data_IF_968239216548
#
_entry.id   IF_968239216548
#
_cell.length_a   1.000
_cell.length_b   1.000
_cell.length_c   1.000
_cell.angle_alpha   90.00
_cell.angle_beta   90.00
_cell.angle_gamma   90.00
#
_symmetry.space_group_name_H-M   'P 1'
#
loop_
_entity.id
_entity.type
_entity.pdbx_description
1 polymer ?
#
# COMPACT_ATOMS: atom_id res chain seq x y z
N UNK A 1 20.39 -13.44 27.27
CA UNK A 1 19.63 -12.51 27.30
C UNK A 1 19.19 -11.67 26.23
N UNK A 2 17.79 -11.27 26.07
CA UNK A 2 17.44 -10.64 25.01
C UNK A 2 17.77 -9.21 25.20
N UNK A 3 18.40 -8.39 24.07
CA UNK A 3 18.69 -6.97 24.32
C UNK A 3 17.76 -6.04 23.16
N UNK A 4 17.52 -6.97 22.27
CA UNK A 4 16.62 -6.06 21.18
C UNK A 4 15.37 -7.08 20.87
N UNK A 5 14.44 -5.57 20.48
CA UNK A 5 13.48 -6.84 20.17
C UNK A 5 12.72 -6.28 18.85
N UNK A 6 12.41 -7.53 17.56
CA UNK A 6 12.20 -6.62 16.55
C UNK A 6 10.91 -6.48 15.86
N UNK A 7 10.12 -5.96 16.02
CA UNK A 7 8.43 -6.31 15.37
C UNK A 7 7.91 -5.30 14.43
N UNK A 8 6.89 -5.87 13.49
CA UNK A 8 6.10 -5.27 12.64
C UNK A 8 4.74 -4.99 12.84
N UNK A 9 4.41 -5.08 14.64
CA UNK A 9 2.87 -4.96 15.51
C UNK A 9 2.20 -3.60 14.48
N UNK A 10 0.97 -4.05 13.80
CA UNK A 10 0.47 -2.48 13.75
C UNK A 10 0.14 -1.76 15.19
N UNK A 11 -0.40 -0.48 15.14
CA UNK A 11 -0.69 0.53 15.94
C UNK A 11 -1.67 -0.05 17.05
N UNK A 12 -2.04 -0.61 17.36
CA UNK A 12 -2.69 -1.20 18.08
C UNK A 12 -2.53 -1.00 19.84
N UNK A 13 -3.44 -0.86 20.83
CA UNK A 13 -3.43 -0.26 22.70
C UNK A 13 -2.17 -1.38 23.01
N UNK A 14 -2.62 -2.35 22.36
CA UNK A 14 -2.01 -3.99 23.15
C UNK A 14 -0.55 -4.01 22.79
N UNK A 15 -0.10 -3.68 21.55
CA UNK A 15 1.44 -3.27 20.81
C UNK A 15 1.71 -2.48 22.01
N UNK A 16 1.27 -0.67 22.03
CA UNK A 16 1.76 -0.06 23.17
C UNK A 16 2.14 -0.73 24.54
N UNK A 17 0.97 -1.22 25.35
CA UNK A 17 1.24 -2.34 26.25
C UNK A 17 2.51 -2.95 26.35
N UNK A 18 2.66 -3.75 25.14
CA UNK A 18 3.43 -5.39 25.19
C UNK A 18 5.30 -4.22 25.21
N UNK A 19 5.09 -3.03 24.50
CA UNK A 19 6.18 -1.97 24.11
C UNK A 19 6.72 -1.31 25.89
N UNK A 20 5.85 -1.08 26.55
CA UNK A 20 5.97 -0.64 27.59
C UNK A 20 6.76 -1.40 28.53
N UNK A 21 6.46 -3.40 28.50
CA UNK A 21 6.46 -4.25 28.92
C UNK A 21 7.96 -4.33 28.83
N UNK A 22 8.75 -4.41 27.65
CA UNK A 22 9.78 -4.88 27.28
C UNK A 22 10.81 -3.93 27.65
N UNK A 23 10.60 -2.61 27.29
CA UNK A 23 11.33 -1.30 27.85
C UNK A 23 11.67 -1.22 29.65
N UNK A 24 10.56 -1.91 30.25
CA UNK A 24 10.27 -1.87 31.69
C UNK A 24 11.87 -3.08 32.34
N UNK A 25 11.93 -3.67 31.16
CA UNK A 25 13.43 -5.11 31.29
C UNK A 25 14.25 -4.38 30.70
N UNK A 26 14.63 -3.44 30.14
CA UNK A 26 15.64 -2.66 29.53
C UNK A 26 15.60 -3.56 28.01
N UNK A 27 14.57 -4.22 27.76
CA UNK A 27 14.80 -4.39 26.09
C UNK A 27 14.26 -3.33 24.90
N UNK A 28 15.56 -3.45 24.16
CA UNK A 28 15.04 -2.15 23.20
C UNK A 28 14.21 -2.47 21.94
N UNK A 29 13.16 -1.71 22.21
CA UNK A 29 12.12 -2.13 20.89
C UNK A 29 12.07 -1.55 19.20
N UNK A 30 12.39 -2.25 18.57
CA UNK A 30 12.96 -1.78 17.11
C UNK A 30 11.70 -2.34 16.16
N UNK A 31 10.81 -0.94 15.98
CA UNK A 31 9.30 -1.44 14.64
C UNK A 31 10.10 -1.24 13.80
N UNK A 32 9.25 -1.96 12.53
CA UNK A 32 9.48 -1.64 11.10
C UNK A 32 8.35 -2.20 10.51
N UNK A 33 7.29 -1.81 11.47
CA UNK A 33 5.57 -1.76 10.51
C UNK A 33 5.15 -1.26 9.61
N UNK A 34 4.15 -1.44 9.09
CA UNK A 34 4.12 -1.36 7.34
C UNK A 34 2.84 -0.16 7.91
N UNK A 35 3.05 0.70 6.59
CA UNK A 35 2.05 1.84 6.64
C UNK A 35 1.76 2.62 7.68
N UNK A 36 0.51 3.46 7.61
CA UNK A 36 0.39 4.91 8.03
C UNK A 36 -1.04 3.99 8.79
N UNK A 37 -1.04 4.52 10.02
CA UNK A 37 -2.15 3.28 11.03
C UNK A 37 -3.12 4.82 10.72
N UNK A 38 -4.51 5.08 10.61
CA UNK A 38 -5.47 5.76 10.37
C UNK A 38 -6.24 5.73 11.53
N UNK A 39 -6.49 4.83 12.90
CA UNK A 39 -6.51 5.16 13.95
C UNK A 39 -5.40 4.64 14.80
N UNK A 40 -5.03 5.61 15.98
CA UNK A 40 -4.01 5.62 16.76
C UNK A 40 -2.55 5.80 16.42
N UNK A 41 -2.18 7.16 16.91
CA UNK A 41 -1.17 7.79 16.36
C UNK A 41 0.50 7.85 17.38
N UNK A 42 -0.48 7.00 18.38
CA UNK A 42 0.84 6.58 19.49
C UNK A 42 0.97 5.65 19.46
N UNK A 43 2.41 5.92 19.10
CA UNK A 43 3.84 4.21 19.27
C UNK A 43 4.77 4.69 20.40
N UNK A 44 5.04 3.69 21.03
CA UNK A 44 6.20 3.55 22.23
C UNK A 44 7.44 3.01 21.66
N UNK A 45 7.94 3.00 20.97
CA UNK A 45 9.21 2.02 20.07
C UNK A 45 10.34 3.49 20.54
N UNK A 46 11.60 2.37 21.00
CA UNK A 46 12.98 2.85 20.85
C UNK A 46 13.01 3.38 19.05
N UNK A 47 13.27 2.60 18.67
CA UNK A 47 13.77 3.31 17.35
C UNK A 47 12.31 2.91 16.39
N UNK A 48 11.96 3.78 15.35
CA UNK A 48 10.98 3.05 13.99
C UNK A 48 11.03 3.45 12.82
N UNK A 49 12.07 2.67 12.19
CA UNK A 49 12.18 1.95 10.96
C UNK A 49 10.97 2.87 10.05
N UNK A 50 11.28 3.83 9.64
CA UNK A 50 9.98 4.50 8.42
C UNK A 50 10.38 4.56 6.92
N UNK A 51 9.55 4.37 5.88
CA UNK A 51 9.78 4.08 4.83
C UNK A 51 9.58 6.09 4.28
N UNK A 52 8.83 6.45 4.45
CA UNK A 52 8.90 7.84 4.43
C UNK A 52 8.67 9.49 4.76
N UNK A 53 9.19 10.45 4.57
CA UNK A 53 8.93 11.34 5.73
C UNK A 53 7.40 12.16 6.17
N UNK A 54 6.31 11.55 5.07
CA UNK A 54 5.26 12.12 5.69
C UNK A 54 4.81 10.60 6.36
N UNK A 55 5.31 9.34 6.29
CA UNK A 55 5.03 8.51 8.02
C UNK A 55 5.87 8.86 9.26
N UNK A 56 6.98 9.73 8.81
CA UNK A 56 7.91 10.05 10.16
C UNK A 56 7.05 11.11 10.57
N UNK A 57 6.41 11.93 9.61
CA UNK A 57 6.25 13.31 10.52
C UNK A 57 4.57 13.08 11.02
N UNK A 58 3.82 12.07 10.79
CA UNK A 58 2.47 11.32 11.30
C UNK A 58 3.15 11.04 12.47
N UNK A 59 3.84 10.09 12.69
CA UNK A 59 4.27 9.52 14.14
C UNK A 59 5.30 10.42 14.99
N UNK A 60 5.60 11.85 14.39
CA UNK A 60 7.06 12.44 15.06
C UNK A 60 5.77 13.22 16.10
N UNK A 61 4.37 13.21 16.44
CA UNK A 61 3.49 14.67 16.81
C UNK A 61 3.30 13.20 18.37
N UNK A 62 3.33 12.24 18.31
CA UNK A 62 3.11 11.26 19.68
C UNK A 62 3.90 10.51 20.16
N UNK A 63 5.22 10.82 20.79
CA UNK A 63 6.25 9.49 20.94
C UNK A 63 7.89 10.59 20.62
N UNK A 64 8.63 10.10 21.25
CA UNK A 64 10.35 10.45 21.97
C UNK A 64 10.98 9.27 21.06
N UNK A 65 10.31 8.43 19.88
CA UNK A 65 10.37 7.75 19.25
C UNK A 65 11.54 8.30 18.37
N UNK A 66 12.87 7.58 17.86
CA UNK A 66 13.78 8.06 17.14
C UNK A 66 13.57 6.78 15.63
N UNK A 67 13.07 8.00 14.53
CA UNK A 67 12.99 7.81 13.23
C UNK A 67 14.21 7.46 12.79
N UNK A 68 14.51 6.17 11.82
CA UNK A 68 15.42 5.90 10.79
C UNK A 68 14.48 5.92 9.59
N UNK A 69 14.86 6.99 8.46
CA UNK A 69 14.83 6.05 7.28
C UNK A 69 15.31 4.94 6.84
N UNK A 70 14.38 4.03 6.74
CA UNK A 70 14.63 2.69 6.05
C UNK A 70 14.25 3.19 4.34
N UNK A 71 15.65 2.79 3.96
CA UNK A 71 15.89 2.43 2.60
C UNK A 71 14.68 1.27 1.85
N UNK A 72 13.90 1.16 1.14
CA UNK A 72 13.36 0.03 0.54
C UNK A 72 14.56 -0.55 0.53
N UNK A 73 14.27 -1.91 0.65
CA UNK A 73 15.64 -3.20 -0.46
C UNK A 73 15.49 -2.86 -1.81
N UNK A 74 16.58 -2.55 -1.87
CA UNK A 74 16.84 -2.30 -3.40
C UNK A 74 15.54 -2.80 -4.46
N UNK A 75 14.94 -1.75 -5.33
CA UNK A 75 14.08 -2.05 -6.47
C UNK A 75 14.16 -3.22 -6.89
N UNK A 76 13.25 -3.86 -6.87
CA UNK A 76 12.96 -5.29 -8.29
C UNK A 76 14.17 -4.85 -9.23
N UNK A 77 15.22 -5.37 -9.23
CA UNK A 77 16.84 -5.08 -9.68
C UNK A 77 16.65 -4.44 -11.71
N UNK A 78 16.19 -3.52 -11.65
CA UNK A 78 15.71 -2.57 -12.82
C UNK A 78 16.70 -2.86 -13.73
N UNK A 79 17.75 -3.16 -13.69
CA UNK A 79 19.06 -3.28 -14.33
C UNK A 79 19.66 -4.28 -15.87
N UNK A 80 18.77 -5.82 -15.15
CA UNK A 80 18.89 -6.58 -16.44
C UNK A 80 17.77 -7.68 -16.96
N UNK A 81 17.12 -7.21 -16.62
CA UNK A 81 15.27 -8.22 -17.29
C UNK A 81 14.98 -7.88 -18.22
N UNK A 82 15.01 -9.16 -19.10
CA UNK A 82 14.08 -8.46 -20.65
C UNK A 82 12.57 -8.60 -20.09
N UNK A 83 11.78 -7.02 -19.48
CA UNK A 83 10.76 -6.78 -19.06
C UNK A 83 10.04 -6.74 -20.33
N UNK A 84 8.75 -8.22 -20.96
CA UNK A 84 8.37 -7.75 -21.70
C UNK A 84 7.26 -7.77 -21.89
N UNK A 85 6.36 -7.67 -20.93
CA UNK A 85 4.79 -7.47 -20.24
C UNK A 85 4.55 -6.37 -19.20
N UNK A 86 3.68 -5.13 -19.00
CA UNK A 86 2.81 -5.04 -17.93
C UNK A 86 1.84 -5.94 -17.47
N UNK A 87 1.88 -5.88 -15.74
CA UNK A 87 1.02 -6.36 -15.20
C UNK A 87 0.81 -5.37 -14.02
N UNK A 88 -0.77 -5.62 -13.28
CA UNK A 88 -1.97 -5.17 -12.66
C UNK A 88 -1.08 -5.57 -11.10
N UNK A 89 -1.17 -4.99 -10.04
CA UNK A 89 -0.63 -5.47 -8.95
C UNK A 89 -1.98 -5.09 -8.11
N UNK A 90 -2.83 -5.50 -7.45
CA UNK A 90 -4.15 -5.32 -6.98
C UNK A 90 -3.84 -5.31 -5.31
N UNK A 91 -3.88 -4.34 -4.64
CA UNK A 91 -3.33 -4.34 -2.90
C UNK A 91 -5.19 -4.68 -2.32
N UNK A 92 -5.40 -5.61 -2.05
CA UNK A 92 -7.03 -5.72 -1.73
C UNK A 92 -7.13 -5.60 -0.01
N UNK A 93 -8.30 -5.18 0.05
CA UNK A 93 -8.46 -4.50 1.40
C UNK A 93 -9.25 -5.51 1.98
N UNK A 94 -9.78 -5.76 3.67
CA UNK A 94 -9.87 -6.56 4.19
C UNK A 94 -11.69 -5.67 4.92
N UNK A 95 -12.17 -5.03 3.86
CA UNK A 95 -13.42 -4.14 3.83
C UNK A 95 -14.67 -4.85 4.86
N UNK A 96 -14.72 -6.38 4.56
CA UNK A 96 -15.95 -6.82 4.64
C UNK A 96 -15.98 -7.47 5.99
N UNK A 97 -14.38 -7.98 6.62
CA UNK A 97 -14.15 -8.14 7.82
C UNK A 97 -14.17 -7.36 9.09
N UNK A 98 -13.52 -6.02 8.72
CA UNK A 98 -13.47 -4.81 9.56
C UNK A 98 -15.02 -4.27 10.10
N UNK A 99 -15.08 -4.49 11.40
CA UNK A 99 -16.66 -3.84 11.63
C UNK A 99 -17.01 -2.42 11.19
N UNK A 100 -15.96 -1.28 11.67
CA UNK A 100 -16.42 -0.24 11.49
C UNK A 100 -16.35 0.67 9.61
N UNK A 101 -16.28 -0.43 8.93
CA UNK A 101 -16.41 -0.73 7.21
C UNK A 101 -17.44 -0.99 6.61
N UNK A 102 -18.63 -1.92 7.86
CA UNK A 102 -19.64 -2.75 7.08
C UNK A 102 -20.71 -1.61 6.73
N UNK A 103 -20.56 -0.59 6.20
CA UNK A 103 -21.49 -0.02 5.63
C UNK A 103 -21.77 -0.44 4.21
N UNK A 104 -23.28 -0.38 3.58
CA UNK A 104 -23.75 -1.08 2.44
C UNK A 104 -23.13 0.07 1.38
N UNK A 105 -22.55 1.17 2.13
CA UNK A 105 -22.05 2.05 0.63
C UNK A 105 -20.66 1.69 0.56
N UNK A 106 -20.00 1.15 1.66
CA UNK A 106 -18.49 0.80 2.03
C UNK A 106 -18.40 -0.55 1.07
N UNK A 107 -19.22 -1.43 1.13
CA UNK A 107 -19.36 -2.55 0.47
C UNK A 107 -19.75 -2.30 -1.22
N UNK A 108 -20.51 -1.76 -1.25
CA UNK A 108 -20.96 -1.55 -2.92
C UNK A 108 -19.71 -0.80 -3.75
N UNK A 109 -18.75 0.00 -2.81
CA UNK A 109 -17.50 0.72 -3.39
C UNK A 109 -16.50 -0.14 -3.83
N UNK A 110 -16.61 -1.44 -2.67
CA UNK A 110 -15.61 -2.50 -2.91
C UNK A 110 -15.82 -3.35 -4.00
N UNK A 111 -17.30 -3.66 -4.07
CA UNK A 111 -17.30 -4.37 -5.12
C UNK A 111 -17.61 -4.05 -6.68
N UNK A 112 -17.84 -2.73 -6.29
CA UNK A 112 -17.15 -1.91 -7.98
C UNK A 112 -16.34 -2.18 -8.01
N UNK A 113 -15.17 -1.87 -7.43
CA UNK A 113 -13.45 -1.81 -7.69
C UNK A 113 -13.27 -2.94 -7.66
N UNK A 114 -13.46 -3.70 -7.67
CA UNK A 114 -13.49 -5.69 -7.96
C UNK A 114 -13.82 -5.38 -9.44
N UNK A 115 -15.01 -5.39 -9.90
CA UNK A 115 -15.71 -5.13 -10.85
C UNK A 115 -14.74 -4.04 -11.84
N UNK A 116 -14.06 -3.23 -11.34
CA UNK A 116 -13.14 -2.25 -12.55
C UNK A 116 -12.00 -2.93 -12.96
N UNK A 117 -11.32 -4.26 -11.86
CA UNK A 117 -10.11 -4.89 -11.85
C UNK A 117 -10.32 -5.52 -12.60
N UNK A 118 -11.45 -6.65 -12.44
CA UNK A 118 -11.60 -7.72 -13.75
C UNK A 118 -12.01 -7.25 -15.07
N UNK A 119 -13.14 -6.17 -15.00
CA UNK A 119 -13.04 -5.86 -16.46
C UNK A 119 -11.87 -4.94 -17.36
N UNK A 120 -11.06 -4.64 -16.76
CA UNK A 120 -9.57 -4.17 -17.02
C UNK A 120 -8.78 -5.26 -17.22
N UNK A 121 -8.72 -6.09 -16.76
CA UNK A 121 -7.99 -7.29 -17.37
C UNK A 121 -8.45 -8.18 -18.94
N UNK A 122 -9.59 -8.03 -18.70
CA UNK A 122 -10.26 -8.39 -20.11
C UNK A 122 -10.10 -7.24 -21.01
N UNK A 123 -10.59 -6.42 -21.16
CA UNK A 123 -10.54 -5.20 -22.07
C UNK A 123 -9.03 -5.25 -22.32
N UNK A 124 -8.21 -4.98 -21.29
CA UNK A 124 -6.88 -4.33 -22.16
C UNK A 124 -5.83 -6.00 -22.42
N UNK A 125 -6.23 -7.06 -21.71
CA UNK A 125 -5.92 -8.66 -22.28
C UNK A 125 -4.39 -8.27 -21.36
N UNK A 126 -4.30 -7.68 -19.92
CA UNK A 126 -3.09 -7.50 -19.03
C UNK A 126 -3.31 -8.34 -17.83
N UNK A 127 -2.37 -8.92 -17.46
CA UNK A 127 -2.27 -9.88 -16.45
C UNK A 127 -2.39 -9.13 -15.07
N UNK A 128 -3.42 -9.73 -14.05
CA UNK A 128 -3.86 -8.79 -12.67
C UNK A 128 -3.16 -10.35 -11.79
N UNK A 129 -2.32 -9.32 -10.71
CA UNK A 129 -2.02 -10.20 -9.45
C UNK A 129 -2.62 -9.31 -8.32
N UNK A 130 -2.84 -10.08 -7.25
CA UNK A 130 -3.66 -9.83 -5.85
C UNK A 130 -3.08 -10.15 -4.44
N UNK A 131 -2.83 -9.26 -3.72
CA UNK A 131 -2.33 -9.94 -2.43
C UNK A 131 -3.28 -9.36 -1.54
N UNK A 132 -3.91 -10.35 -0.76
CA UNK A 132 -4.92 -10.11 0.37
C UNK A 132 -4.76 -9.54 1.45
N UNK A 133 -5.45 -8.22 2.35
CA UNK A 133 -4.93 -8.13 3.59
C UNK A 133 -4.62 -8.77 4.12
N UNK A 134 -3.43 -8.90 5.34
CA UNK A 134 -3.36 -10.12 6.37
C UNK A 134 -5.15 -10.48 7.41
N UNK A 135 -5.64 -8.98 7.41
CA UNK A 135 -6.95 -9.05 8.22
C UNK A 135 -8.15 -10.05 7.31
N UNK A 136 -7.93 -9.89 5.95
CA UNK A 136 -8.89 -10.41 5.19
C UNK A 136 -9.44 -12.05 5.73
N UNK A 137 -10.69 -12.18 6.29
CA UNK A 137 -11.43 -13.32 6.03
C UNK A 137 -11.91 -13.75 4.32
N UNK A 138 -12.63 -15.39 4.80
CA UNK A 138 -13.21 -15.65 3.43
C UNK A 138 -14.33 -14.52 2.87
N UNK A 139 -15.27 -13.59 3.96
CA UNK A 139 -16.19 -13.18 3.29
C UNK A 139 -15.93 -11.75 2.26
N UNK A 140 -13.89 -11.52 2.79
CA UNK A 140 -13.05 -10.99 1.64
C UNK A 140 -13.13 -11.23 0.17
N UNK A 141 -12.62 -12.39 0.42
CA UNK A 141 -11.99 -12.97 -0.69
C UNK A 141 -13.05 -12.91 -1.62
N UNK A 142 -13.34 -11.77 -2.57
CA UNK A 142 -14.68 -11.87 -4.04
C UNK A 142 -13.58 -11.69 -5.12
N UNK A 143 -12.47 -12.01 -5.80
CA UNK A 143 -12.15 -11.88 -6.59
C UNK A 143 -12.46 -13.12 -7.50
N UNK A 144 -12.48 -13.13 -8.68
CA UNK A 144 -12.61 -14.26 -9.68
C UNK A 144 -11.17 -14.99 -9.83
N UNK A 145 -11.23 -16.45 -9.97
CA UNK A 145 -10.13 -17.33 -10.45
C UNK A 145 -9.45 -16.90 -11.37
N UNK A 146 -10.14 -15.67 -11.97
CA UNK A 146 -8.58 -15.62 -13.31
C UNK A 146 -7.69 -14.29 -13.20
N UNK A 147 -8.27 -13.92 -11.69
CA UNK A 147 -6.92 -13.22 -10.76
C UNK A 147 -5.78 -14.03 -10.12
N UNK A 148 -5.09 -13.53 -10.40
CA UNK A 148 -3.48 -14.43 -9.61
C UNK A 148 -2.86 -13.77 -8.31
N UNK A 149 -3.83 -14.65 -7.01
CA UNK A 149 -3.34 -14.59 -6.05
C UNK A 149 -2.09 -14.56 -5.40
N UNK A 150 -1.55 -13.76 -4.95
CA UNK A 150 -0.04 -13.90 -4.57
C UNK A 150 -0.44 -13.95 -2.82
N UNK A 151 0.79 -14.41 -1.87
CA UNK A 151 0.93 -14.61 -0.45
C UNK A 151 1.63 -13.23 -0.07
N UNK A 152 2.78 -12.85 -0.52
CA UNK A 152 3.68 -11.89 -0.09
C UNK A 152 4.12 -11.08 -1.70
N UNK A 153 4.34 -9.80 -1.27
CA UNK A 153 5.09 -8.83 -2.69
C UNK A 153 6.68 -9.62 -3.52
N UNK A 154 7.18 -10.39 -3.03
CA UNK A 154 8.46 -11.41 -3.33
C UNK A 154 7.94 -11.94 -4.14
N UNK A 155 6.88 -12.63 -4.58
CA UNK A 155 5.93 -13.73 -5.61
C UNK A 155 5.68 -12.65 -6.46
N UNK A 156 6.01 -11.82 -6.53
CA UNK A 156 5.73 -11.19 -8.17
C UNK A 156 6.92 -11.23 -8.69
N UNK A 157 6.13 -12.00 -10.11
CA UNK A 157 7.12 -12.40 -10.93
C UNK A 157 7.84 -11.21 -11.46
N UNK A 158 9.32 -11.54 -11.30
CA UNK A 158 10.18 -10.28 -11.78
C UNK A 158 9.97 -10.31 -13.49
N UNK A 159 9.80 -10.76 -14.33
CA UNK A 159 9.80 -9.97 -15.66
C UNK A 159 9.04 -9.27 -15.96
N UNK A 160 8.00 -9.08 -15.03
CA UNK A 160 7.02 -8.21 -15.32
C UNK A 160 6.88 -6.80 -14.85
N UNK A 161 6.53 -5.31 -15.85
CA UNK A 161 6.43 -4.01 -14.64
C UNK A 161 5.21 -3.73 -14.31
N UNK A 162 5.00 -3.41 -12.81
CA UNK A 162 3.78 -2.99 -12.12
C UNK A 162 3.35 -2.02 -12.03
N UNK A 163 1.97 -1.84 -12.46
CA UNK A 163 1.77 -0.60 -11.76
C UNK A 163 0.58 -1.57 -10.19
N UNK A 164 0.97 -0.56 -9.48
CA UNK A 164 -0.04 -1.13 -8.12
C UNK A 164 -1.41 -0.55 -7.71
N UNK A 165 -2.12 -1.36 -7.47
CA UNK A 165 -3.70 -0.38 -7.64
C UNK A 165 -4.38 -0.90 -5.97
N UNK A 166 -4.89 0.36 -5.43
CA UNK A 166 -5.99 0.28 -4.04
C UNK A 166 -6.85 1.07 -4.01
N UNK A 167 -8.11 0.96 -3.21
CA UNK A 167 -8.84 2.05 -2.63
C UNK A 167 -7.82 3.06 -1.82
N UNK A 168 -7.53 2.59 -0.96
CA UNK A 168 -6.82 3.39 0.53
C UNK A 168 -5.88 2.55 1.42
N UNK A 169 -5.22 1.25 0.71
CA UNK A 169 -3.99 0.99 1.44
C UNK A 169 -3.02 1.97 2.06
N UNK A 170 -2.72 1.96 2.64
CA UNK A 170 -1.50 2.96 3.25
C UNK A 170 -0.02 1.91 3.08
N UNK A 171 -0.03 0.76 2.74
CA UNK A 171 1.06 -0.53 2.14
C UNK A 171 1.61 0.34 0.97
N UNK A 172 0.65 1.09 0.15
CA UNK A 172 1.78 1.65 -0.72
C UNK A 172 2.64 2.71 -0.53
N UNK A 173 2.59 3.14 0.61
CA UNK A 173 3.73 3.96 0.96
C UNK A 173 5.25 3.52 1.12
N UNK A 174 5.28 2.00 1.05
CA UNK A 174 6.29 1.51 0.94
C UNK A 174 6.77 1.10 -0.23
N UNK A 175 5.98 0.66 -1.26
CA UNK A 175 5.86 0.65 -2.37
C UNK A 175 6.39 1.54 -3.46
N UNK A 176 6.41 3.03 -2.86
CA UNK A 176 6.45 3.95 -3.81
C UNK A 176 7.69 4.15 -4.13
N UNK A 177 8.68 3.70 -3.90
CA UNK A 177 10.23 3.08 -4.69
C UNK A 177 10.47 1.74 -5.49
N UNK A 178 9.70 1.17 -5.26
CA UNK A 178 9.50 -0.01 -6.09
C UNK A 178 8.54 -0.28 -7.30
N UNK A 179 7.33 0.48 -7.28
CA UNK A 179 6.46 0.67 -8.61
C UNK A 179 5.37 1.43 -8.45
N UNK A 180 5.17 2.52 -9.48
CA UNK A 180 3.68 3.03 -9.43
C UNK A 180 3.09 2.69 -8.93
N UNK A 181 1.47 3.59 -8.42
CA UNK A 181 0.59 3.24 -7.79
C UNK A 181 -0.44 3.93 -8.46
N UNK A 182 -1.99 3.42 -8.68
CA UNK A 182 -3.10 4.21 -8.67
C UNK A 182 -4.08 3.64 -7.42
N UNK A 183 -4.80 5.02 -7.09
CA UNK A 183 -5.74 4.97 -6.13
C UNK A 183 -7.23 5.15 -6.37
N UNK A 184 -8.19 3.79 -6.71
CA UNK A 184 -9.54 3.59 -7.37
C UNK A 184 -10.22 4.06 -5.86
N UNK A 185 -11.18 5.36 -6.33
CA UNK A 185 -12.16 5.60 -5.39
C UNK A 185 -13.53 6.31 -6.18
N UNK A 186 -14.19 5.10 -6.83
CA UNK A 186 -15.46 5.44 -7.45
C UNK A 186 -16.28 6.49 -7.07
N UNK A 187 -16.63 7.66 -7.37
CA UNK A 187 -17.55 9.00 -7.27
C UNK A 187 -17.17 9.60 -5.98
N UNK A 188 -15.75 9.21 -5.57
CA UNK A 188 -14.67 10.19 -4.50
C UNK A 188 -15.61 9.95 -3.23
N UNK A 189 -16.31 8.44 -3.26
CA UNK A 189 -17.03 8.23 -2.04
C UNK A 189 -16.10 8.45 -0.62
N UNK A 190 -15.09 8.09 -0.72
CA UNK A 190 -14.00 8.31 0.45
C UNK A 190 -13.41 9.39 0.37
N UNK A 191 -13.09 9.85 1.55
CA UNK A 191 -12.36 11.47 1.91
C UNK A 191 -10.77 10.91 2.04
N UNK A 192 -9.53 10.92 1.38
CA UNK A 192 -8.29 10.06 1.36
C UNK A 192 -7.74 11.53 1.65
N UNK A 193 -7.79 12.40 1.80
CA UNK A 193 -6.78 13.69 2.05
C UNK A 193 -5.57 13.13 2.53
N UNK A 194 -6.03 12.70 4.17
CA UNK A 194 -5.00 12.50 5.15
C UNK A 194 -3.86 11.57 4.80
N UNK A 195 -4.04 10.16 3.52
CA UNK A 195 -3.67 9.50 3.52
C UNK A 195 -2.45 9.61 1.84
N UNK A 196 -3.34 10.42 1.06
CA UNK A 196 -2.68 10.71 -0.34
C UNK A 196 -2.89 11.64 -0.67
N UNK A 197 -2.01 12.41 -1.35
CA UNK A 197 -2.32 14.09 -2.04
C UNK A 197 -3.48 13.99 -2.52
N UNK A 198 -3.92 15.65 -2.40
CA UNK A 198 -4.83 15.40 -3.61
C UNK A 198 -4.68 15.86 -5.10
N UNK A 199 -3.85 14.68 -6.01
CA UNK A 199 -3.18 14.79 -7.30
C UNK A 199 -4.28 14.04 -8.13
N UNK A 200 -5.12 14.80 -9.11
CA UNK A 200 -5.41 13.51 -9.88
C UNK A 200 -4.48 12.51 -10.80
N UNK A 201 -3.66 12.67 -10.60
CA UNK A 201 -2.48 11.70 -11.48
C UNK A 201 -2.32 10.39 -10.27
N UNK A 202 -2.93 10.71 -9.21
CA UNK A 202 -3.13 9.38 -8.24
C UNK A 202 -4.53 8.93 -8.36
N UNK A 203 -5.46 9.33 -8.73
CA UNK A 203 -6.95 8.97 -8.58
C UNK A 203 -7.66 8.42 -9.81
N UNK A 204 -8.06 7.74 -9.74
CA UNK A 204 -9.38 7.20 -10.69
C UNK A 204 -10.71 6.87 -9.92
N UNK A 205 -11.49 8.52 -10.58
CA UNK A 205 -13.02 8.20 -9.64
C UNK A 205 -13.71 7.82 -10.60
N UNK A 206 -13.83 6.56 -11.61
CA UNK A 206 -14.96 6.13 -12.69
C UNK A 206 -14.16 5.15 -13.73
N UNK A 207 -14.64 4.29 -14.04
CA UNK A 207 -14.18 2.83 -14.70
C UNK A 207 -13.35 3.59 -16.47
N UNK A 208 -13.78 4.60 -17.02
CA UNK A 208 -13.71 5.65 -18.02
C UNK A 208 -12.12 5.77 -17.67
N UNK A 209 -12.01 6.62 -16.35
CA UNK A 209 -10.76 7.26 -16.26
C UNK A 209 -9.70 6.43 -15.46
N UNK A 210 -10.36 5.58 -14.70
CA UNK A 210 -9.56 4.08 -14.45
C UNK A 210 -8.67 3.53 -15.83
N UNK A 211 -9.37 3.17 -16.54
CA UNK A 211 -8.85 2.62 -18.32
C UNK A 211 -7.84 3.35 -19.15
N UNK A 212 -8.58 4.51 -19.03
CA UNK A 212 -7.19 5.76 -19.52
C UNK A 212 -6.09 6.19 -18.64
N UNK A 213 -5.89 6.02 -17.92
CA UNK A 213 -4.79 6.08 -16.93
C UNK A 213 -3.79 4.97 -16.91
N UNK A 214 -4.95 3.41 -16.93
CA UNK A 214 -4.00 2.31 -17.28
C UNK A 214 -3.65 2.00 -19.16
N UNK A 215 -4.16 2.57 -19.92
CA UNK A 215 -4.02 2.79 -20.87
C UNK A 215 -2.53 3.90 -21.26
N UNK A 216 -2.32 4.65 -20.82
CA UNK A 216 -1.45 5.53 -20.63
C UNK A 216 -0.41 5.15 -20.31
N UNK A 217 -0.18 3.94 -19.03
CA UNK A 217 0.88 3.56 -18.53
C UNK A 217 1.29 2.37 -19.43
N UNK A 218 0.62 1.79 -20.28
CA UNK A 218 0.74 0.92 -20.96
C UNK A 218 1.61 1.43 -22.61
N UNK A 219 1.03 2.57 -23.37
CA UNK A 219 1.48 3.60 -24.31
C UNK A 219 3.14 3.86 -23.88
N UNK A 220 3.04 4.68 -22.85
CA UNK A 220 4.51 5.58 -22.73
C UNK A 220 5.23 5.47 -21.01
N UNK A 221 5.51 3.92 -20.96
CA UNK A 221 5.96 3.17 -19.59
C UNK A 221 7.47 3.82 -19.11
N UNK A 222 8.07 4.11 -19.53
CA UNK A 222 9.32 5.16 -19.55
C UNK A 222 9.40 6.91 -18.70
N UNK A 223 8.41 7.22 -20.04
CA UNK A 223 7.93 8.56 -19.37
C UNK A 223 6.58 8.45 -17.84
N UNK A 224 5.90 7.67 -17.92
CA UNK A 224 5.47 7.07 -16.83
C UNK A 224 6.41 7.28 -15.29
N UNK A 225 7.24 5.95 -15.70
CA UNK A 225 7.39 5.85 -14.38
C UNK A 225 8.57 7.20 -14.02
N UNK A 226 9.19 7.88 -15.00
CA UNK A 226 9.73 8.78 -14.88
C UNK A 226 9.46 10.07 -14.11
N UNK A 227 7.91 10.86 -14.66
CA UNK A 227 7.24 11.50 -14.02
C UNK A 227 6.62 11.32 -13.08
N UNK A 228 6.21 9.62 -12.49
CA UNK A 228 6.10 9.06 -10.96
C UNK A 228 6.95 9.50 -10.26
N UNK A 229 8.63 9.40 -10.40
CA UNK A 229 9.24 9.28 -9.49
C UNK A 229 9.47 10.86 -9.49
N UNK A 230 9.01 11.79 -10.60
CA UNK A 230 9.66 13.31 -9.78
C UNK A 230 8.30 13.71 -8.92
N UNK A 231 6.71 12.91 -9.41
CA UNK A 231 5.63 13.22 -8.67
C UNK A 231 6.16 12.49 -7.10
N UNK A 232 6.52 11.64 -6.93
CA UNK A 232 6.72 11.03 -5.69
C UNK A 232 7.98 12.14 -4.74
N UNK A 233 9.12 12.64 -5.38
CA UNK A 233 9.41 13.27 -4.67
C UNK A 233 9.20 14.44 -4.08
N UNK A 234 7.98 15.37 -5.31
CA UNK A 234 7.66 16.71 -4.96
C UNK A 234 6.52 16.40 -3.96
N UNK A 235 5.56 14.97 -3.61
CA UNK A 235 4.60 14.95 -3.02
C UNK A 235 5.46 14.47 -1.24
N UNK A 236 5.89 13.32 -1.39
CA UNK A 236 6.48 12.45 -0.14
C UNK A 236 7.56 12.93 0.48
N UNK A 237 8.15 14.00 -0.49
CA UNK A 237 10.06 14.08 -0.04
C UNK A 237 10.72 13.00 0.62
N UNK A 238 10.74 11.83 -0.54
CA UNK A 238 11.98 10.80 -0.28
C UNK A 238 13.17 10.74 -0.80
#
# INVERSE_FOLDING_TARGET
>A
SVKEFYTKEEFLPESVYLTEKLKELKIKVINSAHGLGIYGTIINYDVFNVFTKIQKDHYKRSSDTKFKLFKPINSLNQESISKKEIAIFFIHQNVLSTPSRKSSVTKGIYEEIIDYIEKIALDLKVLVFAKYHPGSTEKDKLLSNKINIIDEIEDLPNEYKYIAITLHSSYVLELLGSMPFLVVNPYNHINMKELFPEDNAFYANTYRDFKEKIQKFLEDREMYYKYWNKLISLIFKI
#
